data_IF_787830289238
#
_entry.id   IF_787830289238
#
_cell.length_a   1.000
_cell.length_b   1.000
_cell.length_c   1.000
_cell.angle_alpha   90.00
_cell.angle_beta   90.00
_cell.angle_gamma   90.00
#
_symmetry.space_group_name_H-M   'P 1'
#
loop_
_entity.id
_entity.type
_entity.pdbx_description
1 polymer ?
#
# COMPACT_ATOMS: atom_id res chain seq x y z
N UNK A 1 34.84 43.03 56.81
CA UNK A 1 35.23 41.65 56.95
C UNK A 1 33.60 41.55 57.75
N UNK A 2 32.20 40.53 57.11
CA UNK A 2 32.66 39.77 55.96
C UNK A 2 30.92 39.24 55.89
N UNK A 3 30.91 38.91 54.53
CA UNK A 3 29.29 39.14 53.70
C UNK A 3 28.75 37.23 54.52
N UNK A 4 27.53 37.09 54.70
CA UNK A 4 27.08 35.64 55.58
C UNK A 4 25.77 35.69 54.22
N UNK A 5 26.33 34.95 52.57
CA UNK A 5 25.41 34.90 51.84
C UNK A 5 24.05 34.07 52.46
N UNK A 6 22.61 34.22 52.05
CA UNK A 6 22.04 33.42 51.76
C UNK A 6 22.06 32.55 50.45
N UNK A 7 21.99 31.44 50.09
CA UNK A 7 22.34 30.28 49.15
C UNK A 7 20.54 30.21 49.20
N UNK A 8 20.04 30.80 47.80
CA UNK A 8 18.85 30.52 47.45
C UNK A 8 18.99 29.37 46.25
N UNK A 9 18.72 28.25 46.79
CA UNK A 9 18.79 27.31 45.33
C UNK A 9 17.15 27.34 44.27
N UNK A 10 17.57 27.57 43.79
CA UNK A 10 16.60 27.72 42.61
C UNK A 10 16.53 26.32 41.96
N UNK A 11 15.61 25.27 42.07
CA UNK A 11 15.55 24.36 41.15
C UNK A 11 14.92 24.64 40.01
N UNK A 12 15.00 24.77 39.15
CA UNK A 12 14.98 24.79 37.73
C UNK A 12 14.41 23.29 37.18
N UNK A 13 12.85 22.81 37.65
CA UNK A 13 12.20 21.92 37.05
C UNK A 13 11.98 21.75 35.17
N UNK A 14 12.72 21.45 34.63
CA UNK A 14 12.58 21.46 33.19
C UNK A 14 11.47 20.22 32.67
N UNK A 15 10.25 20.45 32.47
CA UNK A 15 9.42 19.65 32.14
C UNK A 15 9.38 19.62 30.74
N UNK A 16 9.89 18.43 30.30
CA UNK A 16 10.06 18.48 29.01
C UNK A 16 8.94 18.05 28.32
N UNK A 17 8.15 18.90 27.83
CA UNK A 17 6.91 18.13 27.10
C UNK A 17 6.54 17.36 25.89
N UNK A 18 7.75 16.41 26.30
CA UNK A 18 7.11 15.09 24.90
C UNK A 18 6.31 15.65 24.03
N UNK A 19 5.90 16.54 23.09
CA UNK A 19 4.35 16.13 22.19
C UNK A 19 5.36 15.52 21.49
N UNK A 20 4.84 13.73 22.20
CA UNK A 20 4.78 12.80 21.05
C UNK A 20 4.34 13.08 19.73
N UNK A 21 4.91 13.13 18.74
CA UNK A 21 4.22 13.08 17.23
C UNK A 21 3.68 12.25 17.31
N UNK A 22 2.59 11.62 16.78
CA UNK A 22 1.85 10.23 16.02
C UNK A 22 3.04 10.15 15.18
N UNK A 23 3.27 8.52 15.54
CA UNK A 23 4.03 8.10 14.23
C UNK A 23 3.45 8.01 12.77
N UNK A 24 3.71 8.46 12.10
CA UNK A 24 3.49 8.33 10.32
C UNK A 24 3.90 6.93 9.89
N UNK A 25 3.13 6.81 8.90
CA UNK A 25 4.12 5.98 7.98
C UNK A 25 4.33 6.63 7.04
N UNK A 26 5.64 6.42 7.14
CA UNK A 26 6.46 6.72 5.77
C UNK A 26 6.46 6.19 4.03
N UNK A 27 5.84 7.02 3.19
CA UNK A 27 6.52 6.20 1.73
C UNK A 27 7.53 6.50 1.54
N UNK A 28 8.57 5.14 1.35
CA UNK A 28 9.75 5.16 0.99
C UNK A 28 9.74 4.79 -0.86
N UNK A 29 9.56 5.38 -1.89
CA UNK A 29 9.18 5.15 -3.24
C UNK A 29 10.73 4.65 -3.23
N UNK A 30 10.46 3.10 -4.47
CA UNK A 30 11.84 2.42 -4.62
C UNK A 30 11.58 1.98 -6.07
N UNK A 31 12.45 2.61 -7.01
CA UNK A 31 12.17 2.54 -8.67
C UNK A 31 12.99 1.11 -9.15
N UNK A 32 13.52 0.40 -8.25
CA UNK A 32 13.82 -0.89 -8.51
C UNK A 32 12.73 -1.92 -7.85
N UNK A 33 12.09 -0.89 -7.19
CA UNK A 33 10.62 -2.25 -6.70
C UNK A 33 9.37 -2.27 -8.02
N UNK A 34 10.23 -3.22 -8.56
CA UNK A 34 8.88 -3.35 -9.71
C UNK A 34 7.30 -2.89 -9.64
N UNK A 35 6.84 -3.76 -8.24
CA UNK A 35 5.56 -3.35 -8.08
C UNK A 35 5.31 -2.15 -7.96
N UNK A 36 5.63 -1.59 -6.96
CA UNK A 36 5.43 -0.14 -6.75
C UNK A 36 5.60 0.95 -8.05
N UNK A 37 6.89 0.69 -8.82
CA UNK A 37 7.12 1.29 -10.21
C UNK A 37 5.87 0.90 -11.41
N UNK A 38 5.48 -0.01 -11.21
CA UNK A 38 4.65 -0.28 -12.19
C UNK A 38 2.68 -0.02 -12.11
N UNK A 39 2.63 -1.24 -11.18
CA UNK A 39 1.13 -1.03 -10.60
C UNK A 39 0.33 -0.38 -10.84
N UNK A 40 0.54 0.81 -10.93
CA UNK A 40 -0.66 2.04 -11.25
C UNK A 40 -0.93 1.72 -12.48
N UNK A 41 -2.69 1.64 -13.05
CA UNK A 41 -3.71 1.43 -13.88
C UNK A 41 -4.41 0.62 -13.60
N UNK A 42 -5.17 -0.15 -14.60
CA UNK A 42 -6.24 -1.20 -15.28
C UNK A 42 -5.65 -2.36 -15.30
N UNK A 43 -6.16 -3.35 -14.73
CA UNK A 43 -5.97 -4.82 -15.09
C UNK A 43 -6.83 -5.77 -15.39
N UNK A 44 -6.96 -6.04 -16.46
CA UNK A 44 -7.68 -7.18 -16.82
C UNK A 44 -7.24 -8.71 -16.63
N UNK A 45 -8.40 -9.74 -16.22
CA UNK A 45 -8.09 -10.76 -16.14
C UNK A 45 -7.19 -11.67 -17.11
N UNK A 46 -6.51 -12.29 -17.61
CA UNK A 46 -5.88 -12.91 -18.67
C UNK A 46 -6.52 -14.86 -18.44
N UNK A 47 -7.53 -14.87 -19.01
CA UNK A 47 -8.53 -15.90 -19.07
C UNK A 47 -7.41 -17.43 -19.21
N UNK A 48 -6.91 -17.65 -20.20
CA UNK A 48 -5.77 -19.02 -20.68
C UNK A 48 -4.69 -19.07 -19.31
N UNK A 49 -4.09 -18.02 -18.81
CA UNK A 49 -3.21 -17.87 -17.71
C UNK A 49 -3.69 -18.16 -16.71
N UNK A 50 -5.00 -17.83 -16.47
CA UNK A 50 -5.82 -18.04 -15.30
C UNK A 50 -6.14 -19.70 -15.30
N UNK A 51 -6.97 -19.70 -15.89
CA UNK A 51 -7.26 -21.04 -16.59
C UNK A 51 -6.09 -22.12 -16.11
N UNK A 52 -4.39 -22.50 -16.41
CA UNK A 52 -3.58 -22.70 -16.45
C UNK A 52 -2.99 -23.17 -15.10
N UNK A 53 -3.01 -21.55 -14.02
CA UNK A 53 -2.93 -21.66 -12.64
C UNK A 53 -4.02 -22.28 -11.45
N UNK A 54 -4.78 -21.74 -12.19
CA UNK A 54 -6.97 -21.83 -11.47
C UNK A 54 -7.23 -23.19 -11.23
N UNK A 55 -6.88 -23.78 -12.81
CA UNK A 55 -8.22 -24.67 -13.61
C UNK A 55 -9.22 -23.66 -14.03
N UNK A 56 -9.27 -22.73 -13.88
CA UNK A 56 -10.83 -22.16 -14.36
C UNK A 56 -10.31 -20.46 -15.48
N UNK A 57 -10.97 -20.61 -16.36
CA UNK A 57 -10.67 -19.18 -17.16
C UNK A 57 -10.89 -18.04 -16.51
N UNK A 58 -12.31 -18.00 -15.62
CA UNK A 58 -12.86 -16.63 -15.08
C UNK A 58 -12.72 -16.87 -13.57
N UNK A 59 -12.42 -15.59 -13.44
CA UNK A 59 -12.42 -15.29 -11.62
C UNK A 59 -13.08 -14.51 -11.10
N UNK A 60 -13.63 -14.17 -9.74
CA UNK A 60 -14.68 -13.67 -9.06
C UNK A 60 -14.32 -12.14 -9.29
N UNK A 61 -12.73 -11.67 -9.67
CA UNK A 61 -12.68 -10.51 -10.03
C UNK A 61 -12.29 -10.42 -11.23
N UNK A 62 -12.87 -9.99 -12.78
CA UNK A 62 -12.24 -10.11 -13.35
C UNK A 62 -11.24 -8.97 -14.24
N UNK A 63 -11.56 -7.47 -13.27
CA UNK A 63 -10.97 -6.29 -13.32
C UNK A 63 -10.91 -5.82 -12.02
N UNK A 64 -8.81 -5.14 -12.11
CA UNK A 64 -8.51 -4.34 -11.15
C UNK A 64 -8.14 -3.40 -11.35
N UNK A 65 -8.25 -2.30 -10.52
CA UNK A 65 -7.37 -0.91 -10.96
C UNK A 65 -6.83 -0.40 -9.63
N UNK A 66 -5.43 0.01 -10.47
CA UNK A 66 -4.51 0.89 -8.72
C UNK A 66 -4.49 2.68 -9.30
N UNK A 67 -4.75 2.93 -8.31
CA UNK A 67 -4.56 4.50 -8.10
C UNK A 67 -3.61 4.74 -7.17
N UNK A 68 -2.70 5.63 -7.21
CA UNK A 68 -1.30 5.93 -6.32
C UNK A 68 -2.34 7.44 -5.46
N UNK A 69 -2.43 7.22 -4.66
CA UNK A 69 -2.50 8.71 -3.66
C UNK A 69 -1.98 8.50 -2.32
N UNK A 70 -0.52 9.11 -2.41
CA UNK A 70 0.16 9.16 -1.38
C UNK A 70 -0.10 9.13 0.15
N UNK A 71 -1.33 10.35 0.54
CA UNK A 71 -2.18 10.53 1.51
C UNK A 71 -3.02 9.72 2.11
N UNK A 72 -3.54 8.48 1.30
CA UNK A 72 -4.17 7.41 2.14
C UNK A 72 -2.51 6.55 3.21
N UNK A 73 -1.56 7.02 3.39
CA UNK A 73 -0.47 6.33 4.09
C UNK A 73 -0.64 7.17 5.77
N UNK A 74 -1.50 8.67 5.72
CA UNK A 74 -1.25 9.85 6.53
C UNK A 74 -2.80 9.31 7.18
N UNK A 75 -4.02 8.57 6.81
CA UNK A 75 -4.88 8.05 7.55
C UNK A 75 -4.78 6.61 7.99
N UNK A 76 -3.94 5.80 7.77
CA UNK A 76 -4.01 4.88 7.86
C UNK A 76 -4.22 4.94 9.75
N UNK A 77 -5.21 4.20 10.34
CA UNK A 77 -5.00 4.22 12.32
C UNK A 77 -3.75 3.43 12.63
N UNK A 78 -3.68 4.48 13.47
CA UNK A 78 -2.45 4.61 14.55
C UNK A 78 -1.72 2.87 14.81
N UNK A 79 -2.91 2.08 15.14
CA UNK A 79 -3.02 0.52 15.70
C UNK A 79 -1.91 -0.11 14.40
N UNK A 80 -1.98 -0.09 13.03
CA UNK A 80 -1.86 -0.78 12.09
C UNK A 80 -0.31 0.29 12.01
N UNK A 81 -0.16 1.30 11.68
CA UNK A 81 1.15 1.97 11.80
C UNK A 81 2.28 1.30 12.76
N UNK A 82 1.78 0.97 14.22
CA UNK A 82 2.54 0.08 15.09
C UNK A 82 3.05 -0.92 14.83
N UNK A 83 2.55 -1.56 14.31
CA UNK A 83 2.64 -2.66 13.50
C UNK A 83 4.08 -3.03 12.56
N UNK A 84 3.60 -1.96 11.65
CA UNK A 84 4.51 -1.71 10.63
C UNK A 84 5.88 -1.64 10.77
N UNK A 85 6.22 0.12 12.07
CA UNK A 85 7.00 0.02 13.04
C UNK A 85 7.87 -1.04 13.66
N UNK A 86 7.10 -1.41 14.42
CA UNK A 86 7.32 -2.80 15.16
C UNK A 86 7.99 -4.13 14.40
N UNK A 87 7.52 -3.51 13.41
CA UNK A 87 8.45 -4.70 12.20
C UNK A 87 8.94 -4.90 10.94
N UNK A 88 9.57 -3.48 11.18
CA UNK A 88 10.32 -2.86 9.84
C UNK A 88 9.94 -2.69 8.50
N UNK A 89 8.39 -2.48 8.48
CA UNK A 89 8.12 -3.09 7.55
C UNK A 89 8.16 -1.52 6.20
N UNK A 90 8.52 -1.64 5.26
CA UNK A 90 8.60 -0.48 4.42
C UNK A 90 7.33 -0.28 3.42
N UNK A 91 7.02 1.00 3.24
CA UNK A 91 5.57 1.35 2.58
C UNK A 91 6.24 1.85 1.16
N UNK A 92 6.21 0.74 -0.21
CA UNK A 92 6.64 1.39 -1.20
C UNK A 92 5.87 2.75 -1.86
N UNK A 93 4.50 2.28 -1.63
CA UNK A 93 3.54 3.18 -2.25
C UNK A 93 2.04 3.05 -1.65
N UNK A 94 1.35 4.10 -2.03
CA UNK A 94 0.05 4.08 -1.14
C UNK A 94 -1.03 4.15 -2.23
N UNK A 95 -2.30 4.02 -2.11
CA UNK A 95 -3.45 4.32 -2.79
C UNK A 95 -4.25 3.95 -2.65
N UNK A 96 -5.31 3.74 -4.03
CA UNK A 96 -6.85 3.09 -3.94
C UNK A 96 -6.54 2.09 -5.18
N UNK A 97 -7.50 0.85 -4.46
CA UNK A 97 -7.15 -0.12 -5.21
C UNK A 97 -8.49 -0.67 -5.43
N UNK A 98 -9.42 -0.76 -7.00
CA UNK A 98 -10.68 -0.72 -7.28
C UNK A 98 -10.85 -1.98 -7.53
N UNK A 99 -12.03 -2.69 -7.17
CA UNK A 99 -12.28 -4.20 -7.27
C UNK A 99 -13.63 -4.29 -7.04
N UNK A 100 -14.83 -4.70 -8.23
CA UNK A 100 -16.21 -4.72 -8.19
C UNK A 100 -16.48 -3.28 -7.60
N UNK A 101 -16.11 -2.33 -8.27
CA UNK A 101 -16.63 -1.09 -8.33
C UNK A 101 -16.49 -0.05 -7.04
N UNK A 102 -15.44 -1.33 -6.02
CA UNK A 102 -14.90 -0.38 -4.82
C UNK A 102 -13.81 -0.41 -4.83
N UNK A 103 -13.63 0.75 -3.70
CA UNK A 103 -12.04 1.73 -3.60
C UNK A 103 -12.15 1.36 -2.64
N UNK A 104 -11.06 0.76 -2.28
CA UNK A 104 -10.24 0.26 -0.86
C UNK A 104 -8.57 1.01 -0.65
N UNK A 105 -8.62 1.46 0.47
CA UNK A 105 -7.31 1.90 0.92
C UNK A 105 -6.45 0.75 0.77
N UNK A 106 -5.00 1.34 0.11
CA UNK A 106 -4.19 0.46 0.21
C UNK A 106 -2.58 0.87 0.49
N UNK A 107 -2.05 -0.24 0.52
CA UNK A 107 -0.37 0.04 0.61
C UNK A 107 0.29 -1.00 0.23
N UNK A 108 1.71 -0.78 -0.88
CA UNK A 108 2.33 -1.71 -1.20
C UNK A 108 3.38 -1.76 -0.15
N UNK A 109 3.83 -2.94 -0.04
CA UNK A 109 4.75 -3.43 1.07
C UNK A 109 5.65 -5.01 0.93
N UNK A 110 5.98 -5.20 1.50
CA UNK A 110 7.04 -6.64 1.83
C UNK A 110 7.01 -7.27 3.01
N UNK A 111 6.18 -8.63 3.10
CA UNK A 111 6.14 -9.38 3.79
C UNK A 111 7.28 -10.78 3.57
N UNK A 112 7.91 -11.20 4.67
CA UNK A 112 8.82 -12.80 4.69
C UNK A 112 9.54 -12.36 3.05
N UNK A 113 10.04 -10.91 2.28
CA UNK A 113 10.58 -10.84 1.11
C UNK A 113 9.71 -10.93 -0.01
N UNK A 114 8.59 -11.36 0.43
CA UNK A 114 7.43 -11.16 -0.93
C UNK A 114 6.54 -10.20 -1.12
N UNK A 115 6.20 -9.19 -2.20
CA UNK A 115 5.84 -7.74 -2.59
C UNK A 115 4.49 -8.13 -2.33
N UNK A 116 3.54 -7.38 -1.54
CA UNK A 116 2.20 -7.37 -0.95
C UNK A 116 1.62 -6.23 -1.22
N UNK A 117 0.08 -6.43 -1.49
CA UNK A 117 -0.69 -5.11 -1.34
C UNK A 117 -1.40 -5.79 0.28
N UNK A 118 -1.64 -5.03 0.50
CA UNK A 118 -1.96 -4.33 2.08
C UNK A 118 -3.50 -3.89 2.13
N UNK A 119 -4.25 -3.92 2.16
CA UNK A 119 -5.70 -3.05 1.81
C UNK A 119 -6.51 -3.11 3.37
N UNK A 120 -7.47 -2.22 2.87
CA UNK A 120 -8.84 -2.66 4.17
C UNK A 120 -10.04 -2.58 3.30
N UNK A 121 -10.89 -3.10 3.82
CA UNK A 121 -12.66 -3.25 3.78
C UNK A 121 -12.87 -2.40 5.19
N UNK A 122 -13.94 -1.89 4.31
CA UNK A 122 -14.82 -1.47 5.42
C UNK A 122 -15.52 -2.16 6.25
N UNK A 123 -15.97 -1.57 7.42
CA UNK A 123 -16.80 -2.55 8.45
C UNK A 123 -16.95 -2.07 9.58
N UNK A 124 -18.15 -1.91 10.13
CA UNK A 124 -18.89 -1.17 10.97
C UNK A 124 -18.94 0.40 10.92
N UNK A 125 -19.14 0.92 9.42
CA UNK A 125 -18.36 2.06 9.26
C UNK A 125 -17.33 2.71 9.15
N UNK A 126 -16.44 2.04 9.64
CA UNK A 126 -14.62 2.30 9.59
C UNK A 126 -13.95 2.10 8.69
N UNK A 127 -13.86 2.74 7.75
CA UNK A 127 -12.72 2.90 6.34
C UNK A 127 -11.53 1.87 6.51
N UNK A 128 -10.82 1.57 7.64
CA UNK A 128 -10.25 1.28 7.91
C UNK A 128 -10.43 -0.38 8.83
N UNK A 129 -11.53 -0.73 8.82
CA UNK A 129 -11.98 -1.58 9.72
C UNK A 129 -11.75 -2.94 9.62
N UNK A 130 -11.30 -3.41 8.68
CA UNK A 130 -10.75 -5.05 8.88
C UNK A 130 -9.41 -5.33 7.68
N UNK A 131 -8.22 -5.49 7.72
CA UNK A 131 -6.62 -5.42 7.29
C UNK A 131 -7.01 -6.81 6.31
N UNK A 132 -6.86 -6.69 5.45
CA UNK A 132 -6.52 -8.14 4.05
C UNK A 132 -5.41 -7.83 3.17
N UNK A 133 -4.83 -8.75 3.03
CA UNK A 133 -3.91 -8.80 2.20
C UNK A 133 -3.44 -9.65 0.89
N UNK A 134 -3.05 -9.53 -0.30
CA UNK A 134 -2.59 -10.62 -1.09
C UNK A 134 -1.01 -10.67 -1.59
N UNK A 135 -0.52 -11.80 -2.30
CA UNK A 135 0.98 -11.59 -2.80
C UNK A 135 0.46 -11.09 -4.36
N UNK A 136 1.55 -9.99 -4.39
CA UNK A 136 1.75 -9.54 -5.84
C UNK A 136 2.44 -9.92 -6.57
N UNK A 137 2.96 -10.33 -7.93
CA UNK A 137 4.31 -10.65 -8.67
C UNK A 137 3.52 -9.64 -10.31
N UNK A 138 4.72 -8.90 -10.26
CA UNK A 138 4.49 -8.18 -11.74
C UNK A 138 5.84 -8.33 -12.81
N UNK A 139 5.58 -9.14 -13.82
CA UNK A 139 6.52 -9.33 -14.99
C UNK A 139 6.36 -8.19 -15.58
N UNK A 140 7.31 -7.42 -15.55
CA UNK A 140 7.42 -6.68 -16.40
C UNK A 140 7.84 -6.86 -18.32
N UNK A 141 7.33 -6.55 -18.79
CA UNK A 141 7.18 -7.19 -20.43
C UNK A 141 8.16 -5.94 -20.97
N UNK A 142 8.78 -6.28 -22.44
CA UNK A 142 9.43 -5.30 -23.11
C UNK A 142 8.61 -3.80 -23.20
N UNK A 143 7.86 -3.76 -23.63
CA UNK A 143 6.14 -2.64 -23.93
C UNK A 143 5.79 -3.29 -22.80
N UNK A 144 5.31 -1.81 -21.93
CA UNK A 144 4.19 -1.98 -20.92
C UNK A 144 2.97 -2.57 -20.97
N UNK A 145 2.58 -2.04 -21.89
CA UNK A 145 1.54 -2.85 -22.06
C UNK A 145 0.74 -4.04 -22.08
N UNK A 146 1.97 -4.80 -22.08
CA UNK A 146 2.32 -6.55 -22.19
C UNK A 146 2.90 -6.64 -20.83
N UNK A 147 2.36 -5.88 -20.11
CA UNK A 147 2.97 -6.16 -18.46
C UNK A 147 2.14 -7.32 -17.66
N UNK A 148 2.31 -8.18 -17.25
CA UNK A 148 1.71 -9.45 -16.46
C UNK A 148 1.45 -8.85 -15.34
N UNK A 149 0.49 -9.03 -14.41
CA UNK A 149 0.23 -8.63 -12.72
C UNK A 149 -0.71 -10.33 -12.47
N UNK A 150 -0.23 -10.90 -11.38
CA UNK A 150 -0.04 -11.82 -10.43
C UNK A 150 -0.69 -11.39 -9.27
N UNK A 151 -2.01 -11.67 -9.47
CA UNK A 151 -2.90 -11.16 -7.63
C UNK A 151 -3.28 -12.85 -6.76
N UNK A 152 -2.66 -12.63 -5.99
CA UNK A 152 -3.54 -14.04 -4.78
C UNK A 152 -2.44 -14.40 -3.75
N UNK A 153 -2.95 -16.38 -3.93
CA UNK A 153 -1.97 -16.32 -2.69
C UNK A 153 -1.68 -16.22 -1.45
N UNK A 154 -3.06 -15.54 -0.94
CA UNK A 154 -3.37 -15.15 0.47
C UNK A 154 -2.42 -16.00 1.91
N UNK A 155 -2.14 -17.55 1.04
CA UNK A 155 -1.26 -18.15 1.55
C UNK A 155 -0.83 -18.79 0.82
N UNK A 156 0.54 -19.55 0.67
CA UNK A 156 1.52 -19.89 0.06
C UNK A 156 1.35 -21.20 -1.28
N UNK A 157 -0.16 -22.03 -0.48
CA UNK A 157 -0.16 -23.04 -1.39
C UNK A 157 -1.40 -22.48 -1.98
N UNK A 158 -1.94 -21.46 -1.76
CA UNK A 158 -3.08 -20.79 -3.11
C UNK A 158 -2.66 -20.15 -4.62
N UNK A 159 -3.27 -20.69 -5.62
CA UNK A 159 -2.88 -20.21 -7.07
C UNK A 159 -3.21 -18.93 -6.96
N UNK A 160 -2.19 -17.91 -7.84
CA UNK A 160 -2.71 -17.03 -8.35
C UNK A 160 -3.52 -16.69 -9.46
N UNK A 161 -4.16 -15.62 -9.48
CA UNK A 161 -5.34 -15.21 -10.38
C UNK A 161 -4.39 -14.46 -11.81
N UNK A 162 -4.18 -14.27 -13.03
CA UNK A 162 -3.28 -13.63 -14.11
C UNK A 162 -3.78 -12.49 -14.84
N UNK A 163 -3.71 -11.43 -14.49
CA UNK A 163 -3.94 -10.23 -15.53
C UNK A 163 -2.95 -9.83 -16.33
N UNK A 164 -3.69 -9.23 -17.50
CA UNK A 164 -2.84 -8.01 -18.13
C UNK A 164 -3.43 -6.80 -18.55
N UNK A 165 -2.57 -5.82 -18.35
CA UNK A 165 -2.79 -4.31 -18.37
C UNK A 165 -3.52 -3.92 -19.80
N UNK A 166 -4.56 -3.42 -19.07
CA UNK A 166 -5.29 -2.23 -20.02
C UNK A 166 -4.85 -1.24 -20.83
N UNK A 167 -5.11 -1.70 -22.02
CA UNK A 167 -4.53 -0.25 -22.98
C UNK A 167 -5.34 0.80 -22.92
N UNK A 168 -4.38 1.78 -22.42
CA UNK A 168 -5.09 2.98 -21.93
C UNK A 168 -5.98 3.67 -23.25
N UNK A 169 -7.35 3.82 -23.22
CA UNK A 169 -7.91 4.49 -24.75
C UNK A 169 -7.68 6.24 -24.90
N UNK A 170 -7.40 6.43 -25.67
CA UNK A 170 -7.18 7.93 -26.20
C UNK A 170 -7.83 8.70 -25.13
N UNK A 171 -9.22 8.92 -24.87
CA UNK A 171 -9.79 9.21 -23.35
C UNK A 171 -9.30 9.58 -22.24
N UNK A 172 -8.49 8.19 -22.05
CA UNK A 172 -8.24 8.01 -20.49
C UNK A 172 -6.76 9.00 -20.58
N UNK A 173 -6.45 9.23 -21.51
CA UNK A 173 -5.01 10.11 -21.85
C UNK A 173 -5.01 11.33 -22.01
N UNK A 174 -6.32 11.98 -22.24
CA UNK A 174 -6.69 13.49 -21.82
C UNK A 174 -7.11 13.90 -20.57
N UNK A 175 -7.68 12.89 -19.93
CA UNK A 175 -7.84 13.33 -18.84
C UNK A 175 -7.01 13.54 -17.49
N UNK A 176 -5.92 12.66 -17.99
CA UNK A 176 -4.13 12.90 -17.28
C UNK A 176 -3.52 13.90 -17.66
N UNK A 177 -3.97 14.71 -18.64
CA UNK A 177 -2.96 15.88 -18.61
C UNK A 177 -3.63 16.96 -18.07
N UNK A 178 -4.43 17.18 -17.29
CA UNK A 178 -5.55 18.53 -16.88
C UNK A 178 -4.96 18.98 -15.43
N UNK A 179 -4.44 17.98 -14.78
CA UNK A 179 -3.71 17.94 -13.47
C UNK A 179 -2.26 18.26 -13.28
#
# INVERSE_FOLDING_TARGET
MTRTQQLLSLAIAIYAVNSGMAAELRIEPDKENVVSSRLVGSWQLHSKLNERLTGKADSRHNKVTFRSDPSVAKQVPQKYVDVFIARGMRVYMAGYFNMKGKDLPFLATTIHGNSHIMFWLERNGERFGNSESFNVMLTVAKDSPNDLLFIGGDFNNQPFSAFERVKATKKDQADAKTD
#
